data_IF_963437424483
#
_entry.id   IF_963437424483
#
_cell.length_a   1.000
_cell.length_b   1.000
_cell.length_c   1.000
_cell.angle_alpha   90.00
_cell.angle_beta   90.00
_cell.angle_gamma   90.00
#
_symmetry.space_group_name_H-M   'P 1'
#
loop_
_entity.id
_entity.type
_entity.pdbx_description
1 polymer ?
#
# COMPACT_ATOMS: atom_id res chain seq x y z
N UNK A 1 -21.06 3.92 36.83
CA UNK A 1 -19.92 4.93 36.82
C UNK A 1 -19.45 5.09 35.75
N UNK A 2 -19.36 6.25 35.07
CA UNK A 2 -19.10 5.95 33.47
C UNK A 2 -17.72 6.88 33.73
N UNK A 3 -16.74 6.33 33.78
CA UNK A 3 -15.49 6.83 33.79
C UNK A 3 -15.42 7.04 32.29
N UNK A 4 -15.47 8.42 32.17
CA UNK A 4 -15.44 9.17 30.79
C UNK A 4 -14.00 9.25 30.64
N UNK A 5 -13.93 8.52 29.60
CA UNK A 5 -12.58 8.20 28.81
C UNK A 5 -11.51 9.20 28.18
N UNK A 6 -10.50 9.59 28.47
CA UNK A 6 -10.03 10.79 28.08
C UNK A 6 -10.38 11.16 26.48
N UNK A 7 -11.19 11.95 26.03
CA UNK A 7 -11.06 12.48 24.70
C UNK A 7 -10.48 13.44 24.55
N UNK A 8 -9.76 12.90 23.14
CA UNK A 8 -8.74 13.25 22.56
C UNK A 8 -9.36 14.56 21.71
N UNK A 9 -8.27 15.63 21.15
CA UNK A 9 -8.77 16.31 19.74
C UNK A 9 -8.39 15.83 18.69
N UNK A 10 -8.79 15.62 16.87
CA UNK A 10 -7.90 15.86 15.99
C UNK A 10 -6.40 15.95 16.30
N UNK A 11 -6.03 17.05 16.53
CA UNK A 11 -4.25 17.45 16.50
C UNK A 11 -3.65 16.32 17.19
N UNK A 12 -3.95 16.09 18.54
CA UNK A 12 -3.62 15.30 19.68
C UNK A 12 -3.44 14.07 18.76
N UNK A 13 -4.73 13.17 18.26
CA UNK A 13 -4.86 12.05 17.62
C UNK A 13 -3.59 11.83 16.33
N UNK A 14 -3.73 13.01 15.51
CA UNK A 14 -2.89 13.36 14.24
C UNK A 14 -1.24 13.34 15.33
N UNK A 15 -0.93 13.86 16.08
CA UNK A 15 0.05 13.85 16.78
C UNK A 15 0.84 12.60 17.30
N UNK A 16 0.34 11.71 17.83
CA UNK A 16 -0.10 10.15 18.57
C UNK A 16 0.22 9.02 17.51
N UNK A 17 -0.82 9.54 16.56
CA UNK A 17 -0.66 8.59 15.13
C UNK A 17 0.95 8.60 14.15
N UNK A 18 1.19 9.71 13.85
CA UNK A 18 2.30 10.13 13.53
C UNK A 18 1.62 10.49 11.57
N UNK A 19 0.47 11.10 11.64
CA UNK A 19 -0.04 11.51 10.41
C UNK A 19 -0.95 12.83 10.49
N UNK A 20 -1.05 13.14 9.22
CA UNK A 20 -1.93 14.51 8.83
C UNK A 20 -3.12 14.10 9.43
N UNK A 21 -3.70 15.86 10.09
CA UNK A 21 -5.07 15.59 10.18
C UNK A 21 -6.00 15.16 8.90
N UNK A 22 -5.61 15.73 7.80
CA UNK A 22 -6.11 15.75 6.49
C UNK A 22 -6.64 14.06 6.35
N UNK A 23 -5.54 13.31 6.46
CA UNK A 23 -5.81 11.55 6.65
C UNK A 23 -6.46 11.03 7.01
N UNK A 24 -6.79 12.04 8.63
CA UNK A 24 -8.29 11.51 9.31
C UNK A 24 -9.24 11.80 8.84
N UNK A 25 -9.91 12.98 8.41
CA UNK A 25 -10.82 13.38 7.98
C UNK A 25 -11.32 12.83 7.32
N UNK A 26 -10.08 12.36 5.89
CA UNK A 26 -10.47 11.55 4.72
C UNK A 26 -10.75 10.16 4.95
N UNK A 27 -10.31 9.54 6.25
CA UNK A 27 -10.58 7.90 6.90
C UNK A 27 -11.83 7.91 7.39
N UNK A 28 -12.46 9.57 7.76
CA UNK A 28 -13.53 9.45 8.10
C UNK A 28 -14.60 9.36 7.08
N UNK A 29 -14.42 10.06 5.77
CA UNK A 29 -14.86 10.27 4.57
C UNK A 29 -15.43 9.15 4.13
N UNK A 30 -14.46 8.56 3.79
CA UNK A 30 -14.50 7.16 2.86
C UNK A 30 -15.24 6.50 3.65
N UNK A 31 -15.41 6.57 5.41
CA UNK A 31 -16.10 5.56 6.11
C UNK A 31 -15.10 4.47 6.71
N UNK A 32 -14.13 4.45 6.54
CA UNK A 32 -12.98 3.23 7.01
C UNK A 32 -12.47 3.44 8.44
N UNK A 33 -12.89 4.64 8.82
CA UNK A 33 -12.38 5.37 10.17
C UNK A 33 -13.98 5.68 10.85
N UNK A 34 -14.83 5.41 11.65
CA UNK A 34 -16.07 5.92 12.19
C UNK A 34 -16.28 7.37 12.24
N UNK A 35 -17.25 8.07 12.27
CA UNK A 35 -17.39 9.31 12.76
C UNK A 35 -17.30 9.65 14.15
N UNK A 36 -16.32 10.56 14.78
CA UNK A 36 -16.04 11.03 16.15
C UNK A 36 -17.35 11.82 16.89
N UNK A 37 -17.47 11.46 17.63
CA UNK A 37 -18.30 12.69 18.72
C UNK A 37 -18.08 13.82 18.39
N UNK A 38 -19.02 14.72 18.61
CA UNK A 38 -19.03 16.31 18.52
C UNK A 38 -19.55 16.77 19.88
N UNK A 39 -18.37 17.33 21.05
CA UNK A 39 -18.60 17.84 21.75
C UNK A 39 -18.17 19.15 21.60
N UNK A 40 -19.35 20.17 22.07
CA UNK A 40 -19.32 21.42 21.96
C UNK A 40 -18.85 22.33 20.21
N UNK A 41 -19.02 21.07 19.04
CA UNK A 41 -19.21 21.23 17.81
C UNK A 41 -17.56 21.10 17.60
N UNK A 42 -17.13 20.91 18.40
CA UNK A 42 -15.38 20.03 18.36
C UNK A 42 -15.53 18.12 18.22
N UNK A 43 -14.78 17.69 16.93
CA UNK A 43 -14.51 16.42 17.30
C UNK A 43 -13.80 16.03 18.31
N UNK A 44 -14.61 14.87 18.64
CA UNK A 44 -13.48 14.20 19.93
C UNK A 44 -13.34 12.78 19.73
N UNK A 45 -12.64 11.78 20.20
CA UNK A 45 -11.56 10.91 20.08
C UNK A 45 -11.20 10.59 21.37
N UNK A 46 -12.30 8.64 20.98
CA UNK A 46 -11.41 7.90 22.07
C UNK A 46 -10.68 7.17 21.92
N UNK A 47 -9.55 6.32 22.51
CA UNK A 47 -8.61 5.61 22.77
C UNK A 47 -8.55 4.58 21.53
N UNK A 48 -9.67 4.38 21.18
CA UNK A 48 -9.94 3.14 19.67
C UNK A 48 -9.73 4.02 19.07
N UNK A 49 -9.70 4.67 18.44
CA UNK A 49 -9.17 5.44 17.39
C UNK A 49 -7.45 5.41 16.36
N UNK A 50 -7.06 5.50 17.97
CA UNK A 50 -5.31 5.33 17.54
C UNK A 50 -4.71 3.58 17.42
N UNK A 51 -6.01 2.37 17.71
CA UNK A 51 -5.70 1.13 17.41
C UNK A 51 -6.83 0.95 16.27
N UNK A 52 -7.54 1.65 15.44
CA UNK A 52 -7.96 2.21 14.75
C UNK A 52 -7.50 2.41 13.51
N UNK A 53 -6.49 3.33 13.52
CA UNK A 53 -5.16 3.95 12.84
C UNK A 53 -4.40 3.01 12.83
N UNK A 54 -3.44 2.77 13.78
CA UNK A 54 -3.01 1.36 13.24
C UNK A 54 -3.11 0.33 12.63
N UNK A 55 -4.52 -0.06 12.73
CA UNK A 55 -4.90 -0.98 11.87
C UNK A 55 -4.86 -1.00 10.11
N UNK A 56 -5.60 0.57 9.66
CA UNK A 56 -5.33 1.49 8.39
C UNK A 56 -4.02 1.03 7.88
N UNK A 57 -3.12 1.03 8.75
CA UNK A 57 -1.41 1.64 8.48
C UNK A 57 -1.15 0.34 8.02
N UNK A 58 -1.31 -0.55 8.72
CA UNK A 58 -0.50 -2.13 8.86
C UNK A 58 -1.80 -2.68 7.56
N UNK A 59 -3.22 -2.53 7.14
CA UNK A 59 -3.05 -3.24 5.74
C UNK A 59 -2.98 -2.32 4.98
N UNK A 60 -2.88 -1.18 5.25
CA UNK A 60 -2.22 -0.53 3.65
C UNK A 60 -0.87 -0.87 3.41
N UNK A 61 0.34 -1.39 4.26
CA UNK A 61 1.35 -2.01 3.95
C UNK A 61 1.22 -3.43 3.13
N UNK A 62 0.26 -3.73 3.20
CA UNK A 62 0.11 -5.06 3.20
C UNK A 62 -0.48 -4.97 1.76
N UNK A 63 -0.64 -3.78 1.14
CA UNK A 63 -1.62 -3.86 0.05
C UNK A 63 -3.23 -3.58 -0.05
N UNK A 64 -3.83 -3.74 0.93
CA UNK A 64 -5.10 -3.25 1.33
C UNK A 64 -5.45 -2.30 0.69
N UNK A 65 -6.79 -2.05 -0.30
CA UNK A 65 -7.21 -1.19 -0.71
C UNK A 65 -8.33 -0.37 0.60
N UNK A 66 -8.84 0.63 0.50
CA UNK A 66 -9.66 1.81 1.62
C UNK A 66 -11.16 1.15 1.79
N UNK A 67 -11.80 0.17 0.47
CA UNK A 67 -12.64 -0.56 0.74
C UNK A 67 -12.38 -1.86 1.14
N UNK A 68 -11.51 -2.26 0.93
CA UNK A 68 -11.14 -3.27 1.42
C UNK A 68 -11.06 -3.33 3.14
N UNK A 69 -10.09 -2.66 3.60
CA UNK A 69 -10.32 -2.23 4.76
C UNK A 69 -11.31 -1.75 5.44
N UNK A 70 -12.70 -1.38 5.22
CA UNK A 70 -14.14 -0.93 5.41
C UNK A 70 -14.45 -1.87 5.73
N UNK A 71 -14.63 -2.67 4.57
CA UNK A 71 -14.90 -4.80 4.98
C UNK A 71 -14.19 -5.14 6.11
N UNK A 72 -13.60 -5.42 5.98
CA UNK A 72 -12.69 -6.07 7.18
C UNK A 72 -13.00 -5.04 8.82
N UNK A 73 -13.29 -3.61 8.73
CA UNK A 73 -13.29 -3.46 10.15
C UNK A 73 -14.44 -2.95 10.26
N UNK A 74 -15.65 -3.00 9.21
CA UNK A 74 -16.79 -2.81 9.62
C UNK A 74 -18.02 -3.04 10.56
N UNK A 75 -18.96 -2.84 10.78
CA UNK A 75 -20.04 -3.16 11.89
C UNK A 75 -20.58 -4.49 11.51
N UNK A 76 -20.68 -5.05 9.89
CA UNK A 76 -20.94 -6.42 9.76
C UNK A 76 -20.19 -7.28 10.51
N UNK A 77 -19.65 -7.05 11.79
CA UNK A 77 -18.30 -8.28 12.19
C UNK A 77 -18.99 -8.98 13.17
N UNK A 78 -20.56 -9.08 13.52
CA UNK A 78 -20.84 -9.39 14.55
C UNK A 78 -21.50 -11.43 14.44
N UNK A 79 -21.28 -11.66 12.56
CA UNK A 79 -21.54 -12.73 12.49
C UNK A 79 -20.36 -13.58 12.10
N UNK A 80 -19.18 -12.91 11.68
CA UNK A 80 -17.97 -13.76 11.27
C UNK A 80 -17.04 -13.28 11.88
N UNK A 81 -16.03 -14.26 12.12
CA UNK A 81 -14.84 -13.91 12.84
C UNK A 81 -14.19 -13.29 11.85
N UNK A 82 -13.27 -12.14 12.38
CA UNK A 82 -12.03 -11.37 11.85
C UNK A 82 -11.06 -12.37 11.02
N UNK A 83 -10.44 -13.94 11.98
CA UNK A 83 -10.05 -14.61 10.95
C UNK A 83 -10.62 -15.16 9.73
N UNK A 84 -11.97 -15.66 9.68
CA UNK A 84 -12.24 -15.70 8.37
C UNK A 84 -12.23 -14.94 6.96
N UNK A 85 -12.69 -13.80 7.31
CA UNK A 85 -12.49 -12.21 6.39
C UNK A 85 -11.18 -12.62 5.81
N UNK A 86 -9.85 -12.37 6.85
CA UNK A 86 -8.39 -12.02 6.61
C UNK A 86 -8.04 -13.58 5.73
N UNK A 87 -8.82 -14.86 5.86
CA UNK A 87 -8.50 -15.83 4.82
C UNK A 87 -8.98 -15.77 3.69
N UNK A 88 -10.49 -15.32 3.40
CA UNK A 88 -10.86 -15.16 2.12
C UNK A 88 -10.64 -13.75 1.49
N UNK A 89 -10.20 -13.04 1.95
CA UNK A 89 -9.09 -12.17 1.70
C UNK A 89 -8.21 -12.23 0.79
N UNK A 90 -7.08 -13.42 1.82
CA UNK A 90 -5.53 -13.97 1.42
C UNK A 90 -5.89 -14.50 0.11
N UNK A 91 -6.97 -15.72 0.39
CA UNK A 91 -7.77 -16.57 -1.16
C UNK A 91 -7.53 -15.67 -2.34
N UNK A 92 -8.18 -14.76 -1.83
CA UNK A 92 -8.23 -13.71 -3.45
C UNK A 92 -7.26 -12.97 -3.63
N UNK A 93 -6.30 -12.52 -2.95
CA UNK A 93 -5.03 -11.88 -3.19
C UNK A 93 -3.59 -12.90 -3.32
N UNK A 94 -3.35 -14.16 -2.77
CA UNK A 94 -2.78 -14.40 -2.74
C UNK A 94 -2.01 -14.82 -4.75
N UNK A 95 -3.47 -15.69 -5.52
CA UNK A 95 -3.09 -15.62 -6.66
C UNK A 95 -2.61 -14.13 -7.72
N UNK A 96 -2.77 -13.05 -7.03
CA UNK A 96 -2.72 -12.08 -7.84
C UNK A 96 -1.10 -12.16 -7.49
N UNK A 97 -0.94 -11.69 -6.84
CA UNK A 97 0.27 -11.48 -5.88
C UNK A 97 1.02 -12.49 -6.34
N UNK A 98 1.14 -14.19 -6.42
CA UNK A 98 2.36 -15.20 -6.89
C UNK A 98 2.21 -14.66 -8.77
N UNK A 99 1.15 -14.38 -9.15
CA UNK A 99 1.14 -14.13 -10.89
C UNK A 99 2.18 -12.48 -10.90
N UNK A 100 2.24 -11.65 -9.85
CA UNK A 100 2.99 -10.72 -10.11
C UNK A 100 4.36 -10.62 -9.97
N UNK A 101 4.93 -11.65 -8.72
CA UNK A 101 6.05 -12.27 -8.67
C UNK A 101 6.70 -13.19 -10.00
N UNK A 102 5.91 -14.12 -10.57
CA UNK A 102 6.27 -14.65 -11.54
C UNK A 102 6.44 -14.03 -12.43
N UNK A 103 5.58 -12.48 -13.05
CA UNK A 103 5.98 -11.87 -14.03
C UNK A 103 7.36 -10.85 -13.65
N UNK A 104 7.32 -10.56 -12.80
CA UNK A 104 8.41 -9.78 -12.25
C UNK A 104 9.71 -10.64 -12.48
N UNK A 105 9.76 -11.89 -11.97
CA UNK A 105 11.04 -12.79 -12.15
C UNK A 105 11.19 -12.86 -13.33
N UNK A 106 10.30 -12.79 -14.70
CA UNK A 106 10.71 -13.05 -15.95
C UNK A 106 10.94 -12.05 -16.31
N UNK A 107 10.23 -10.88 -16.27
CA UNK A 107 10.89 -9.32 -16.73
C UNK A 107 12.65 -9.53 -16.15
N UNK A 108 12.84 -9.50 -14.56
CA UNK A 108 14.17 -9.61 -14.18
C UNK A 108 15.41 -10.64 -15.06
N UNK A 109 14.90 -11.49 -15.38
CA UNK A 109 15.74 -12.81 -16.16
C UNK A 109 15.88 -11.78 -17.90
N UNK A 110 15.32 -11.47 -17.98
CA UNK A 110 15.07 -10.87 -19.50
C UNK A 110 16.14 -9.87 -19.85
N UNK A 111 15.82 -8.70 -18.33
CA UNK A 111 17.17 -7.69 -18.48
C UNK A 111 18.51 -8.15 -18.06
N UNK A 112 18.73 -9.35 -17.45
CA UNK A 112 19.51 -9.77 -16.89
C UNK A 112 20.54 -10.45 -18.51
N UNK A 113 19.47 -11.00 -18.98
CA UNK A 113 20.21 -11.44 -20.33
C UNK A 113 20.45 -10.13 -21.15
N UNK A 114 19.64 -8.80 -21.05
CA UNK A 114 19.60 -7.90 -21.52
C UNK A 114 20.62 -6.76 -21.26
N UNK A 115 21.18 -7.18 -20.23
CA UNK A 115 22.45 -6.55 -19.40
C UNK A 115 23.60 -6.94 -19.89
N UNK A 116 24.33 -8.31 -20.78
CA UNK A 116 25.05 -8.91 -21.29
C UNK A 116 25.20 -8.82 -22.40
N UNK A 117 24.21 -8.35 -23.45
CA UNK A 117 24.19 -8.36 -24.60
C UNK A 117 25.10 -7.17 -25.20
N UNK A 118 25.81 -7.29 -26.08
CA UNK A 118 26.97 -6.98 -27.40
C UNK A 118 26.49 -6.23 -28.51
N UNK A 119 24.85 -5.96 -28.80
CA UNK A 119 23.90 -6.06 -29.76
C UNK A 119 24.34 -4.40 -30.38
N UNK A 120 25.17 -3.71 -31.29
CA UNK A 120 25.17 -2.66 -31.85
C UNK A 120 23.93 -1.69 -31.53
N UNK A 121 22.64 -2.36 -31.84
CA UNK A 121 21.93 -1.67 -32.34
C UNK A 121 20.38 -2.12 -31.53
N UNK A 122 19.23 -1.97 -31.18
CA UNK A 122 18.10 -2.86 -30.91
C UNK A 122 17.16 -3.16 -32.30
N UNK A 123 17.68 -2.68 -33.18
CA UNK A 123 16.61 -3.58 -34.39
C UNK A 123 16.98 -4.83 -34.87
N UNK A 124 18.52 -5.31 -34.45
CA UNK A 124 19.00 -6.37 -34.96
C UNK A 124 19.09 -7.20 -33.07
N UNK A 125 18.92 -6.56 -32.67
CA UNK A 125 18.89 -7.52 -31.51
C UNK A 125 17.72 -8.62 -31.26
N UNK A 126 18.27 -9.84 -31.31
CA UNK A 126 17.02 -10.93 -31.08
C UNK A 126 16.23 -11.04 -29.43
N UNK A 127 16.86 -10.26 -28.75
CA UNK A 127 15.71 -9.93 -27.57
C UNK A 127 15.02 -9.10 -28.03
N UNK A 128 14.84 -7.97 -29.12
CA UNK A 128 13.48 -7.26 -29.04
C UNK A 128 12.97 -7.74 -30.71
N UNK A 129 13.77 -8.63 -31.22
CA UNK A 129 13.18 -8.80 -32.64
C UNK A 129 12.36 -10.40 -33.07
N UNK A 130 12.35 -11.14 -31.41
CA UNK A 130 12.60 -12.13 -31.38
C UNK A 130 11.27 -12.69 -30.60
N UNK A 131 9.57 -12.47 -30.93
CA UNK A 131 8.39 -12.75 -30.15
C UNK A 131 8.87 -14.21 -29.21
N UNK A 132 9.39 -14.97 -29.28
CA UNK A 132 9.84 -16.07 -28.04
C UNK A 132 10.81 -15.41 -27.28
N UNK A 133 11.76 -14.35 -26.82
CA UNK A 133 12.31 -13.98 -25.95
C UNK A 133 11.86 -13.27 -25.72
N UNK A 134 10.62 -12.24 -26.00
CA UNK A 134 10.02 -11.36 -25.32
C UNK A 134 9.72 -11.75 -23.71
N UNK A 135 9.64 -10.84 -22.34
CA UNK A 135 8.82 -11.28 -21.14
C UNK A 135 7.48 -11.08 -21.19
N UNK A 136 6.87 -11.79 -20.88
CA UNK A 136 5.45 -12.38 -20.56
C UNK A 136 4.71 -11.10 -20.71
N UNK A 137 3.58 -10.62 -21.70
CA UNK A 137 2.82 -9.59 -21.90
C UNK A 137 1.92 -8.90 -20.34
N UNK A 138 1.69 -8.22 -20.02
CA UNK A 138 1.05 -7.12 -19.07
C UNK A 138 1.90 -6.24 -18.19
N UNK A 139 1.16 -5.43 -17.71
CA UNK A 139 1.82 -4.21 -16.90
C UNK A 139 2.49 -4.52 -15.39
N UNK A 140 4.09 -4.53 -15.83
CA UNK A 140 4.87 -4.65 -15.34
C UNK A 140 4.90 -2.70 -14.88
N UNK A 141 4.39 -2.07 -13.96
CA UNK A 141 5.06 -0.29 -14.21
C UNK A 141 5.54 -0.33 -13.24
N UNK A 142 7.02 -0.62 -13.36
CA UNK A 142 8.09 -0.42 -13.14
C UNK A 142 8.42 1.23 -12.61
N UNK A 143 7.89 1.77 -11.17
CA UNK A 143 7.90 3.41 -11.47
C UNK A 143 9.57 3.49 -11.17
N UNK A 144 9.97 3.75 -12.61
CA UNK A 144 11.31 4.46 -12.48
C UNK A 144 11.58 6.14 -11.98
N UNK A 145 10.54 6.96 -11.92
CA UNK A 145 10.56 7.74 -11.30
C UNK A 145 10.79 7.61 -9.36
N UNK A 146 11.07 6.60 -8.80
CA UNK A 146 11.60 6.51 -7.26
C UNK A 146 13.30 5.63 -7.44
N UNK A 147 13.34 5.40 -8.84
CA UNK A 147 15.16 5.18 -8.77
C UNK A 147 15.76 6.29 -9.40
N UNK A 148 15.11 7.37 -9.96
CA UNK A 148 15.97 8.25 -10.16
C UNK A 148 16.13 9.42 -9.26
N UNK A 149 15.46 9.28 -8.57
CA UNK A 149 15.65 9.86 -6.97
C UNK A 149 17.17 9.33 -6.42
N UNK A 150 17.48 7.87 -5.78
CA UNK A 150 18.40 6.90 -5.49
C UNK A 150 19.82 7.04 -6.55
N UNK A 151 19.80 7.20 -7.64
CA UNK A 151 20.67 7.45 -8.59
C UNK A 151 21.16 8.90 -8.33
N UNK A 152 20.55 9.85 -8.54
CA UNK A 152 20.78 11.32 -8.06
C UNK A 152 21.79 11.16 -6.52
N UNK A 153 21.38 10.78 -5.91
CA UNK A 153 21.68 10.71 -4.13
C UNK A 153 22.88 10.07 -4.41
N UNK A 154 23.00 8.96 -5.12
CA UNK A 154 24.61 8.27 -5.33
C UNK A 154 25.31 8.81 -6.07
N UNK A 155 25.18 9.53 -7.01
CA UNK A 155 26.23 10.57 -7.63
C UNK A 155 27.04 11.40 -7.07
N UNK A 156 25.86 12.15 -6.54
CA UNK A 156 26.30 13.36 -6.28
C UNK A 156 27.37 13.36 -4.26
N UNK A 157 27.13 12.23 -3.83
CA UNK A 157 28.05 11.41 -2.90
C UNK A 157 29.75 11.25 -3.29
N UNK A 158 29.60 11.09 -4.50
CA UNK A 158 31.04 10.47 -5.29
C UNK A 158 31.74 11.71 -6.09
N UNK A 159 31.09 12.87 -5.64
CA UNK A 159 31.42 14.51 -6.66
C UNK A 159 32.10 15.13 -5.30
N UNK A 160 32.56 14.83 -3.42
CA UNK A 160 32.86 15.40 -2.99
C UNK A 160 33.75 14.51 -2.09
#
# INVERSE_FOLDING_TARGET
MNVSEPQMTIGQVAARAGIRVSHIRYYEEVGVLPQPERVSGQRRYDEDVLRRLSIIDVAQRAGMTLDEIRELTGPRLRDESAGQRLRELAEHKLPHIEALIERAQAVKSWLEIAGSCDCQTVDVCGLFVDPALAPPAGDVTLDISRIKGRIRQTLDLKSS
#
